data_IF_151965513130
#
_entry.id   IF_151965513130
#
_cell.length_a   1.000
_cell.length_b   1.000
_cell.length_c   1.000
_cell.angle_alpha   90.00
_cell.angle_beta   90.00
_cell.angle_gamma   90.00
#
_symmetry.space_group_name_H-M   'P 1'
#
loop_
_entity.id
_entity.type
_entity.pdbx_description
1 polymer ?
#
# COMPACT_ATOMS: atom_id res chain seq x y z
N UNK A 1 2.47 -2.13 -0.09
CA UNK A 1 3.70 -2.93 -0.75
C UNK A 1 3.50 -3.26 -2.03
N UNK A 2 2.35 -4.06 -2.53
CA UNK A 2 1.96 -4.45 -4.25
C UNK A 2 2.59 -3.23 -4.78
N UNK A 3 2.43 -1.73 -4.59
CA UNK A 3 2.82 -0.88 -5.68
C UNK A 3 3.90 -0.29 -5.69
N UNK A 4 5.39 -0.85 -4.79
CA UNK A 4 6.14 -0.11 -4.74
C UNK A 4 6.91 -1.59 -5.40
N UNK A 5 6.62 -2.52 -5.09
CA UNK A 5 6.92 -3.75 -6.14
C UNK A 5 6.13 -3.55 -7.36
N UNK A 6 5.79 -2.96 -7.85
CA UNK A 6 5.44 -2.97 -9.10
C UNK A 6 6.16 -2.24 -9.57
N UNK A 7 6.75 -0.77 -9.04
CA UNK A 7 7.64 0.51 -9.30
C UNK A 7 8.55 -0.33 -9.68
N UNK A 8 9.46 -0.99 -8.50
CA UNK A 8 10.91 -1.70 -8.72
C UNK A 8 10.75 -2.58 -10.25
N UNK A 9 9.42 -3.52 -10.54
CA UNK A 9 9.33 -4.05 -11.66
C UNK A 9 9.86 -3.12 -13.00
N UNK A 10 8.86 -1.85 -13.30
CA UNK A 10 9.11 -0.61 -13.91
C UNK A 10 10.19 -0.37 -14.12
N UNK A 11 10.95 0.20 -13.18
CA UNK A 11 12.18 0.47 -13.00
C UNK A 11 13.20 -0.39 -14.00
N UNK A 12 13.15 -1.66 -13.08
CA UNK A 12 14.38 -2.54 -13.40
C UNK A 12 13.76 -3.41 -15.04
N UNK A 13 12.63 -3.48 -14.92
CA UNK A 13 12.21 -4.19 -16.23
C UNK A 13 11.27 -3.46 -17.46
N UNK A 14 11.64 -2.12 -17.74
CA UNK A 14 10.91 -1.10 -17.89
C UNK A 14 10.09 -1.67 -19.45
N UNK A 15 10.78 -2.22 -20.24
CA UNK A 15 9.96 -3.13 -21.63
C UNK A 15 9.09 -4.42 -20.80
N UNK A 16 9.01 -4.55 -20.10
CA UNK A 16 7.63 -5.60 -19.55
C UNK A 16 6.70 -4.97 -18.79
N UNK A 17 6.43 -3.41 -18.93
CA UNK A 17 5.44 -3.02 -18.04
C UNK A 17 4.76 -2.00 -18.84
N UNK A 18 4.07 -1.71 -19.36
CA UNK A 18 3.18 -0.76 -20.37
C UNK A 18 2.49 0.21 -19.44
N UNK A 19 1.89 0.19 -18.85
CA UNK A 19 1.47 1.28 -17.82
C UNK A 19 1.23 1.05 -16.12
N UNK A 20 1.34 1.31 -15.52
CA UNK A 20 1.22 1.73 -13.84
C UNK A 20 0.19 2.17 -13.02
N UNK A 21 -0.99 1.06 -12.29
CA UNK A 21 -1.71 1.67 -11.65
C UNK A 21 -1.58 0.93 -10.34
N UNK A 22 -1.34 2.56 -9.43
CA UNK A 22 -0.82 2.56 -8.45
C UNK A 22 -2.20 2.82 -7.32
N UNK A 23 -2.47 2.17 -6.44
CA UNK A 23 -3.66 1.89 -5.66
C UNK A 23 -3.05 2.03 -3.66
N UNK A 24 -2.90 2.96 -3.59
CA UNK A 24 -2.55 3.59 -2.14
C UNK A 24 -1.14 2.71 -1.85
N UNK A 25 -0.41 3.09 -2.91
CA UNK A 25 1.43 2.53 -3.35
C UNK A 25 1.78 3.19 -1.44
N UNK A 26 2.78 1.72 -1.56
CA UNK A 26 4.01 2.06 -0.45
C UNK A 26 5.21 3.04 -1.59
N UNK A 27 5.97 3.62 -1.29
CA UNK A 27 7.59 3.66 -1.63
C UNK A 27 6.82 5.52 -1.81
N UNK A 28 5.95 5.79 -1.56
CA UNK A 28 6.06 7.66 -1.44
C UNK A 28 6.29 8.17 -0.25
N UNK A 29 6.50 7.34 0.56
CA UNK A 29 6.93 8.09 1.96
C UNK A 29 8.48 7.14 2.29
N UNK A 30 9.59 8.27 2.97
CA UNK A 30 11.23 7.96 2.99
C UNK A 30 10.82 7.77 4.82
N UNK A 31 11.80 6.69 5.18
CA UNK A 31 11.77 6.69 6.52
C UNK A 31 13.08 6.74 6.71
N UNK A 32 13.80 7.43 8.16
CA UNK A 32 15.35 7.44 8.59
C UNK A 32 15.49 5.90 8.62
N UNK A 33 16.75 5.59 9.10
CA UNK A 33 16.95 4.49 9.78
C UNK A 33 16.79 4.35 11.29
N UNK A 34 16.55 4.89 11.98
CA UNK A 34 15.59 5.10 13.29
C UNK A 34 14.52 4.16 12.95
N UNK A 35 13.08 4.85 12.06
CA UNK A 35 12.00 5.08 11.98
C UNK A 35 12.24 3.09 11.36
N UNK A 36 13.01 2.62 10.47
CA UNK A 36 13.17 1.50 9.73
C UNK A 36 13.46 1.10 10.84
N UNK A 37 14.57 1.36 11.89
CA UNK A 37 14.47 0.17 12.63
C UNK A 37 13.34 -0.26 13.90
N UNK A 38 12.55 0.74 13.96
CA UNK A 38 11.71 0.49 14.51
C UNK A 38 10.19 -0.34 13.98
N UNK A 39 10.16 0.38 12.75
CA UNK A 39 9.11 -0.76 11.62
C UNK A 39 9.55 -1.91 12.02
N UNK A 40 10.65 -2.28 11.48
CA UNK A 40 11.35 -3.75 11.39
C UNK A 40 10.77 -4.66 13.13
N UNK A 41 11.14 -4.14 14.19
CA UNK A 41 10.51 -4.18 15.52
C UNK A 41 9.17 -4.71 15.66
N UNK A 42 8.51 -3.64 15.49
CA UNK A 42 6.97 -3.98 15.71
C UNK A 42 5.96 -4.52 14.41
N UNK A 43 6.66 -5.22 13.62
CA UNK A 43 6.44 -5.86 12.40
C UNK A 43 7.44 -7.19 12.44
N UNK A 44 7.82 -7.85 13.49
CA UNK A 44 8.58 -9.07 13.88
C UNK A 44 7.22 -10.37 13.66
N UNK A 45 7.86 -11.29 12.93
CA UNK A 45 7.29 -12.49 12.93
C UNK A 45 6.47 -13.31 14.18
N UNK A 46 7.00 -13.15 15.10
CA UNK A 46 7.04 -13.26 16.83
C UNK A 46 5.08 -12.29 16.76
N UNK A 47 5.36 -11.19 16.04
CA UNK A 47 4.16 -10.39 16.79
C UNK A 47 3.32 -10.26 15.58
N UNK A 48 3.62 -10.43 14.84
CA UNK A 48 2.50 -11.28 13.23
C UNK A 48 2.33 -12.33 14.12
N UNK A 49 2.69 -13.26 14.72
CA UNK A 49 2.03 -14.76 15.40
C UNK A 49 1.13 -14.05 16.55
N UNK A 50 1.49 -13.41 17.60
CA UNK A 50 0.92 -13.18 18.29
C UNK A 50 -0.31 -12.10 18.03
N UNK A 51 -0.03 -11.57 17.25
CA UNK A 51 -1.63 -10.63 17.17
C UNK A 51 -3.01 -11.47 17.42
N UNK A 52 -3.46 -10.81 18.38
CA UNK A 52 -5.31 -11.39 18.77
C UNK A 52 -6.41 -11.31 17.61
N UNK A 53 -6.59 -11.98 17.91
CA UNK A 53 -8.04 -11.71 16.70
C UNK A 53 -9.08 -10.59 16.80
N UNK A 54 -9.17 -9.81 17.98
CA UNK A 54 -9.08 -8.62 18.16
C UNK A 54 -8.77 -7.39 17.63
N UNK A 55 -7.16 -7.91 17.47
CA UNK A 55 -6.19 -7.01 16.85
C UNK A 55 -6.13 -7.14 15.23
N UNK A 56 -6.45 -8.08 15.17
CA UNK A 56 -6.92 -8.67 13.65
C UNK A 56 -8.00 -7.29 12.77
N UNK A 57 -9.10 -8.03 13.78
CA UNK A 57 -10.01 -6.93 12.85
C UNK A 57 -10.02 -5.64 13.32
N UNK A 58 -9.54 -5.18 14.19
CA UNK A 58 -9.05 -3.65 14.43
C UNK A 58 -7.90 -3.22 12.95
N UNK A 59 -7.00 -3.92 13.16
CA UNK A 59 -5.97 -3.79 12.23
C UNK A 59 -6.42 -3.78 10.79
N UNK A 60 -7.52 -4.51 10.44
CA UNK A 60 -7.95 -4.73 9.22
C UNK A 60 -9.06 -3.59 8.88
N UNK A 61 -9.74 -3.21 9.92
CA UNK A 61 -10.78 -2.51 9.74
C UNK A 61 -10.05 -1.15 10.07
N UNK A 62 -9.27 -0.06 10.54
CA UNK A 62 -8.78 0.97 10.78
C UNK A 62 -8.35 1.20 9.19
N UNK A 63 -7.74 0.32 8.01
CA UNK A 63 -7.70 0.56 7.20
C UNK A 63 -8.82 1.01 5.83
N UNK A 64 -9.75 1.12 6.43
CA UNK A 64 -10.95 1.43 5.89
C UNK A 64 -11.40 3.16 6.51
N UNK A 65 -11.87 4.45 5.76
CA UNK A 65 -12.68 5.17 6.45
C UNK A 65 -13.77 4.65 6.86
N UNK A 66 -14.60 3.76 5.84
CA UNK A 66 -16.04 3.54 6.36
C UNK A 66 -16.12 1.71 5.80
N UNK A 67 -15.48 0.35 6.53
CA UNK A 67 -15.40 -0.74 6.37
C UNK A 67 -16.72 -0.90 5.39
N UNK A 68 -17.02 -1.77 4.36
CA UNK A 68 -18.45 -2.34 4.05
C UNK A 68 -18.68 -3.39 4.57
N UNK A 69 -19.40 -4.08 4.36
CA UNK A 69 -19.69 -5.71 5.75
C UNK A 69 -19.06 -6.82 3.98
N UNK A 70 -19.08 -6.81 2.80
CA UNK A 70 -18.53 -7.15 1.71
C UNK A 70 -16.84 -7.81 2.45
N UNK A 71 -16.21 -6.47 3.25
CA UNK A 71 -14.75 -6.61 3.51
C UNK A 71 -14.67 -7.91 4.07
N UNK A 72 -15.27 -8.00 5.31
CA UNK A 72 -15.58 -9.06 6.74
C UNK A 72 -14.78 -10.50 6.14
N UNK A 73 -14.59 -10.75 4.93
CA UNK A 73 -14.19 -12.00 4.67
C UNK A 73 -12.40 -12.20 4.86
N UNK A 74 -11.91 -10.42 4.61
CA UNK A 74 -10.55 -10.45 5.07
C UNK A 74 -10.11 -10.64 6.40
N UNK A 75 -11.12 -10.33 7.13
CA UNK A 75 -10.75 -10.69 9.10
C UNK A 75 -10.82 -12.08 9.09
N UNK A 76 -11.98 -12.79 8.44
CA UNK A 76 -12.00 -14.45 8.40
C UNK A 76 -11.01 -15.00 8.14
N UNK A 77 -10.27 -14.30 7.02
CA UNK A 77 -9.29 -15.26 5.98
C UNK A 77 -8.11 -14.89 6.93
N UNK A 78 -7.83 -13.83 7.41
CA UNK A 78 -6.76 -13.67 8.77
C UNK A 78 -6.41 -14.36 9.54
N UNK A 79 -7.76 -14.51 10.46
CA UNK A 79 -7.95 -14.87 11.34
C UNK A 79 -7.68 -16.83 10.61
N UNK A 80 -8.53 -17.52 9.82
CA UNK A 80 -8.29 -18.77 9.46
C UNK A 80 -6.97 -19.18 9.36
N UNK A 81 -6.11 -17.98 8.35
CA UNK A 81 -4.94 -18.66 8.42
C UNK A 81 -3.33 -18.98 9.42
N UNK A 82 -4.29 -18.82 10.78
CA UNK A 82 -3.49 -19.04 11.99
C UNK A 82 -3.58 -20.08 12.41
N UNK A 83 -4.51 -21.23 11.63
CA UNK A 83 -4.68 -22.65 11.87
C UNK A 83 -4.04 -23.53 10.68
N UNK A 84 -3.62 -22.69 9.75
CA UNK A 84 -2.53 -23.09 8.65
C UNK A 84 -1.25 -23.94 8.68
N UNK A 85 -0.97 -25.11 8.42
CA UNK A 85 0.18 -25.65 8.85
C UNK A 85 1.93 -24.76 8.58
N UNK A 86 1.56 -24.24 7.90
CA UNK A 86 2.66 -22.86 7.40
C UNK A 86 2.39 -21.73 7.77
N UNK A 87 1.38 -21.56 9.19
CA UNK A 87 1.30 -20.60 9.43
C UNK A 87 2.88 -19.56 10.17
N UNK A 88 3.55 -20.02 10.83
CA UNK A 88 5.23 -19.72 10.74
C UNK A 88 5.73 -18.78 9.62
N UNK A 89 5.55 -19.70 8.40
CA UNK A 89 5.87 -19.29 7.01
C UNK A 89 5.35 -17.84 6.74
N UNK A 90 4.28 -17.67 6.48
CA UNK A 90 3.21 -16.74 6.59
C UNK A 90 3.74 -15.22 7.70
N UNK A 91 4.36 -15.46 9.14
CA UNK A 91 4.15 -14.69 9.65
C UNK A 91 5.74 -13.90 9.47
N UNK A 92 6.93 -14.90 9.22
CA UNK A 92 8.29 -14.93 8.52
C UNK A 92 7.88 -13.84 7.12
N UNK A 93 7.26 -14.36 6.10
CA UNK A 93 7.06 -13.30 5.07
C UNK A 93 6.10 -12.37 5.03
N UNK A 94 5.24 -12.09 6.44
CA UNK A 94 5.05 -10.65 6.55
C UNK A 94 6.26 -9.49 6.89
N UNK A 95 7.14 -10.16 7.41
CA UNK A 95 7.86 -9.59 8.31
C UNK A 95 9.05 -9.06 7.24
N UNK A 96 9.64 -9.69 6.87
CA UNK A 96 10.11 -9.60 5.25
C UNK A 96 9.85 -8.82 3.91
N UNK A 97 8.43 -8.91 3.94
CA UNK A 97 8.25 -7.75 2.57
C UNK A 97 8.35 -6.66 3.85
N UNK A 98 8.00 -6.32 5.11
CA UNK A 98 8.17 -4.70 5.49
C UNK A 98 10.06 -4.51 5.32
N UNK A 99 11.26 -5.91 5.97
CA UNK A 99 12.51 -5.07 5.71
C UNK A 99 12.63 -4.80 3.96
N UNK A 100 12.04 -6.01 2.78
CA UNK A 100 12.26 -5.56 1.52
C UNK A 100 11.56 -4.29 1.20
N UNK A 101 10.51 -3.74 1.74
CA UNK A 101 10.10 -2.36 1.73
C UNK A 101 11.28 -1.06 2.36
N UNK A 102 11.81 -1.13 3.08
CA UNK A 102 12.74 -0.63 3.75
C UNK A 102 14.02 -0.76 2.72
N UNK A 103 14.47 -1.65 2.77
CA UNK A 103 15.93 -2.28 1.74
C UNK A 103 15.53 -1.63 0.55
N UNK A 104 14.58 -0.88 0.11
CA UNK A 104 14.80 -1.16 -1.37
C UNK A 104 14.08 0.12 -1.78
N UNK A 105 13.91 1.20 -0.96
CA UNK A 105 13.43 2.47 -1.18
C UNK A 105 13.19 2.94 -2.60
N UNK A 106 12.16 3.39 -3.08
CA UNK A 106 11.93 3.52 -4.80
C UNK A 106 11.85 5.08 -4.82
N UNK A 107 11.91 5.90 -3.86
CA UNK A 107 11.14 7.23 -3.68
C UNK A 107 12.15 8.07 -4.39
N UNK A 108 13.55 8.33 -3.99
CA UNK A 108 14.62 9.09 -5.27
C UNK A 108 14.64 8.75 -7.08
N UNK A 109 14.06 6.96 -6.83
CA UNK A 109 13.91 6.86 -8.38
C UNK A 109 12.36 7.11 -9.33
N UNK A 110 11.75 7.42 -8.50
CA UNK A 110 10.31 7.91 -9.01
C UNK A 110 10.33 8.49 -10.60
N UNK A 111 11.46 9.35 -10.59
CA UNK A 111 11.84 10.06 -11.96
C UNK A 111 12.08 9.64 -12.87
N UNK A 112 12.67 8.00 -12.83
CA UNK A 112 12.69 7.31 -13.90
C UNK A 112 11.97 6.56 -14.50
N UNK A 113 10.60 6.27 -13.84
CA UNK A 113 9.41 5.43 -14.56
C UNK A 113 9.02 6.69 -15.80
N UNK A 114 9.28 5.76 -16.85
CA UNK A 114 8.81 6.35 -17.88
C UNK A 114 7.32 5.60 -18.53
N UNK A 115 6.67 4.62 -17.76
CA UNK A 115 5.51 4.23 -18.12
C UNK A 115 4.25 4.88 -17.45
N UNK A 116 3.23 5.07 -18.36
CA UNK A 116 2.00 5.94 -18.06
C UNK A 116 1.58 5.36 -16.84
N UNK A 117 1.33 6.47 -15.84
CA UNK A 117 0.73 5.82 -14.65
C UNK A 117 -0.26 6.62 -13.92
N UNK A 118 -1.25 6.01 -13.00
CA UNK A 118 -2.24 6.12 -13.06
C UNK A 118 -1.85 6.17 -11.30
N UNK A 119 -2.43 7.32 -10.13
CA UNK A 119 -2.09 6.84 -8.78
C UNK A 119 -3.70 7.17 -8.21
N UNK A 120 -3.92 6.29 -7.55
CA UNK A 120 -4.94 6.31 -6.82
C UNK A 120 -4.73 6.34 -4.98
N UNK A 121 -5.43 7.32 -4.53
CA UNK A 121 -5.36 7.04 -3.00
C UNK A 121 -6.55 7.46 -2.05
N UNK A 122 -7.03 7.21 -1.33
CA UNK A 122 -8.34 7.08 -0.63
C UNK A 122 -7.40 8.80 0.26
N UNK A 123 -8.58 9.74 0.40
CA UNK A 123 -8.36 10.71 1.39
C UNK A 123 -8.32 10.35 2.96
N UNK A 124 -8.45 9.76 3.02
CA UNK A 124 -8.44 9.20 4.58
C UNK A 124 -7.60 7.72 4.95
N UNK A 125 -6.74 7.84 4.15
CA UNK A 125 -5.56 6.29 4.40
C UNK A 125 -5.04 6.31 5.71
N UNK A 126 -5.64 5.45 6.48
CA UNK A 126 -4.88 5.45 7.77
C UNK A 126 -2.87 4.58 8.05
N UNK A 127 -2.62 4.37 6.94
CA UNK A 127 -1.61 3.84 6.66
C UNK A 127 -0.65 4.73 5.99
N UNK A 128 -1.08 5.68 5.46
CA UNK A 128 0.10 6.52 4.24
C UNK A 128 -0.56 7.82 4.25
N UNK A 129 0.20 8.47 5.23
CA UNK A 129 1.59 8.38 5.62
C UNK A 129 1.54 7.80 7.57
N UNK A 130 2.52 7.34 7.71
CA UNK A 130 2.76 6.26 8.29
C UNK A 130 2.36 6.84 9.97
N UNK A 131 0.67 6.66 10.49
CA UNK A 131 0.39 7.39 11.58
C UNK A 131 1.46 8.19 12.72
N UNK A 132 2.17 7.19 13.05
CA UNK A 132 3.05 6.64 13.97
C UNK A 132 4.36 7.45 14.30
N UNK A 133 4.42 7.68 12.87
CA UNK A 133 5.83 8.05 12.11
C UNK A 133 5.67 9.17 11.77
N UNK A 134 5.08 9.63 10.94
CA UNK A 134 4.61 10.68 10.00
C UNK A 134 3.29 11.54 10.10
N UNK A 135 3.13 12.38 10.57
CA UNK A 135 2.13 13.53 10.67
C UNK A 135 1.58 13.99 9.20
N UNK A 136 0.10 14.31 9.04
CA UNK A 136 -0.06 15.01 7.97
C UNK A 136 -1.08 14.34 7.05
N UNK A 137 -2.10 15.08 6.12
CA UNK A 137 -2.46 14.05 5.22
C UNK A 137 -2.18 13.24 4.25
N UNK A 138 -3.26 12.42 3.84
CA UNK A 138 -2.69 11.57 2.56
C UNK A 138 -1.96 12.21 1.47
N UNK A 139 -3.16 13.05 0.93
CA UNK A 139 -2.66 13.86 -0.03
C UNK A 139 -1.25 14.74 0.30
N UNK A 140 -0.79 15.10 1.14
CA UNK A 140 0.47 15.63 1.11
C UNK A 140 1.63 14.39 0.72
N UNK A 141 1.49 12.88 1.10
CA UNK A 141 2.32 12.34 0.19
C UNK A 141 2.09 11.85 -1.24
N UNK A 142 0.99 11.34 -1.30
CA UNK A 142 0.47 11.04 -2.68
C UNK A 142 0.26 12.10 -3.94
N UNK A 143 0.67 13.39 -3.69
CA UNK A 143 1.31 14.48 -4.53
C UNK A 143 2.60 14.62 -4.53
N UNK A 144 3.47 14.72 -3.25
CA UNK A 144 4.71 14.43 -3.38
C UNK A 144 5.23 13.51 -4.04
N UNK A 145 4.56 12.44 -4.26
CA UNK A 145 5.36 11.00 -4.68
C UNK A 145 4.45 11.39 -6.42
N UNK A 146 3.50 11.61 -6.62
CA UNK A 146 2.91 11.44 -7.69
C UNK A 146 3.94 12.22 -8.53
N UNK A 147 3.94 13.35 -8.10
CA UNK A 147 4.60 14.77 -9.21
C UNK A 147 6.47 13.95 -9.51
N UNK A 148 6.81 13.42 -8.38
CA UNK A 148 8.02 12.66 -9.07
C UNK A 148 8.14 11.55 -10.06
N UNK A 149 6.57 11.16 -10.83
CA UNK A 149 6.70 10.38 -11.54
C UNK A 149 6.39 10.90 -12.93
N UNK A 150 6.91 11.36 -13.97
CA UNK A 150 7.01 11.82 -15.14
C UNK A 150 5.52 11.58 -15.69
N UNK A 151 4.23 12.84 -16.15
CA UNK A 151 3.35 12.43 -16.51
C UNK A 151 2.17 11.52 -15.76
N UNK A 152 2.59 11.39 -14.48
CA UNK A 152 1.71 10.69 -13.71
C UNK A 152 0.13 11.54 -13.12
N UNK A 153 -1.08 10.45 -12.84
CA UNK A 153 -1.99 11.26 -12.95
C UNK A 153 -2.55 10.61 -11.50
N UNK A 154 -2.62 11.51 -10.49
CA UNK A 154 -3.47 11.60 -8.94
C UNK A 154 -4.54 11.71 -9.14
N UNK A 155 -5.50 10.88 -8.45
CA UNK A 155 -6.56 10.77 -8.23
C UNK A 155 -7.20 10.68 -6.29
N UNK A 156 -7.13 11.48 -5.84
CA UNK A 156 -7.80 11.54 -4.34
C UNK A 156 -9.17 11.21 -4.41
N UNK A 157 -9.62 10.02 -3.92
CA UNK A 157 -11.03 9.22 -3.33
C UNK A 157 -11.27 10.49 -1.88
N UNK A 158 -12.78 10.87 -1.99
CA UNK A 158 -12.75 11.41 -0.59
C UNK A 158 -13.48 10.08 -0.12
N UNK A 159 -13.89 10.66 1.07
CA UNK A 159 -14.16 9.69 2.44
C UNK A 159 -13.85 7.95 1.83
N UNK A 160 -12.38 7.87 2.19
CA UNK A 160 -12.17 6.25 1.19
C UNK A 160 -10.61 6.44 1.96
N UNK A 161 -10.49 4.57 2.63
CA UNK A 161 -9.31 4.71 3.29
C UNK A 161 -7.91 4.13 2.05
N UNK A 162 -7.60 3.32 2.91
CA UNK A 162 -6.15 2.71 2.20
C UNK A 162 -6.92 1.26 0.80
N UNK A 163 -8.34 0.67 1.62
CA UNK A 163 -8.74 -0.04 0.45
C UNK A 163 -9.84 0.39 -0.84
N UNK A 164 -9.11 1.78 -1.52
CA UNK A 164 -9.86 2.17 -2.66
C UNK A 164 -11.05 1.36 -3.34
N UNK A 165 -10.32 0.28 -3.87
CA UNK A 165 -10.69 -0.76 -4.89
C UNK A 165 -12.08 -1.11 -4.31
N UNK A 166 -11.93 -1.51 -2.65
CA UNK A 166 -13.61 -1.89 -1.62
C UNK A 166 -14.14 -1.05 -1.45
N UNK A 167 -14.21 -0.16 -0.79
CA UNK A 167 -14.62 1.07 -0.40
C UNK A 167 -15.24 2.19 -1.55
N UNK A 168 -14.80 2.27 -2.63
CA UNK A 168 -15.00 3.52 -3.71
C UNK A 168 -14.82 2.34 -4.88
N UNK A 169 -15.58 0.82 -5.17
CA UNK A 169 -15.16 -0.01 -6.96
C UNK A 169 -15.64 0.57 -7.70
N UNK A 170 -16.35 1.72 -7.94
CA UNK A 170 -17.31 2.53 -9.31
C UNK A 170 -16.33 4.04 -9.63
N UNK A 171 -16.12 4.17 -8.70
CA UNK A 171 -14.93 5.43 -8.48
C UNK A 171 -13.58 4.73 -9.31
N UNK A 172 -13.06 3.70 -8.65
CA UNK A 172 -11.63 3.06 -8.66
C UNK A 172 -11.97 2.74 -10.34
N UNK A 173 -12.77 1.31 -10.61
CA UNK A 173 -13.23 1.07 -11.89
C UNK A 173 -13.23 1.88 -12.86
N UNK A 174 -14.05 3.23 -12.78
CA UNK A 174 -14.36 4.27 -13.60
C UNK A 174 -12.71 5.11 -14.13
N UNK A 175 -12.01 5.56 -13.21
CA UNK A 175 -10.40 6.12 -13.57
C UNK A 175 -9.67 5.01 -14.27
N UNK A 176 -9.67 3.79 -13.46
CA UNK A 176 -8.76 2.87 -14.15
C UNK A 176 -8.95 2.29 -15.56
N UNK A 177 -10.34 2.14 -16.08
CA UNK A 177 -11.16 2.52 -17.44
C UNK A 177 -10.92 3.69 -18.46
N UNK A 178 -11.17 4.50 -18.11
CA UNK A 178 -10.33 5.79 -18.49
C UNK A 178 -8.91 5.54 -19.04
N UNK A 179 -8.36 5.66 -17.76
CA UNK A 179 -6.78 5.48 -17.87
C UNK A 179 -6.58 4.43 -18.85
N UNK A 180 -6.38 3.41 -18.92
CA UNK A 180 -6.27 1.98 -19.94
C UNK A 180 -6.84 2.94 -21.34
N UNK A 181 -8.07 3.59 -21.29
CA UNK A 181 -8.50 4.02 -22.61
C UNK A 181 -7.92 5.40 -23.35
N UNK A 182 -7.28 5.79 -22.79
CA UNK A 182 -5.94 7.12 -23.07
C UNK A 182 -5.09 6.60 -23.90
N UNK A 183 -5.02 5.95 -25.00
CA UNK A 183 -3.52 6.00 -25.65
C UNK A 183 -3.58 4.65 -26.62
#
# INVERSE_FOLDING_TARGET
MGGQIAMVAALNHPDRVSRLILISPAGFEAFTDGEGDWMRRVVSPDLVRDTTIRGIAVNLKSNFYNAPSEADFMITDRIQVRGAKDFDKYCYAVAENVEAMLDEPVLERLGEITQPTLVLFGQNDNLIPNRYLHGGPTSKVATAGTDQIPGARLVLVPRCGHFVQFEKPDETNSEVLKFCNEG
#
